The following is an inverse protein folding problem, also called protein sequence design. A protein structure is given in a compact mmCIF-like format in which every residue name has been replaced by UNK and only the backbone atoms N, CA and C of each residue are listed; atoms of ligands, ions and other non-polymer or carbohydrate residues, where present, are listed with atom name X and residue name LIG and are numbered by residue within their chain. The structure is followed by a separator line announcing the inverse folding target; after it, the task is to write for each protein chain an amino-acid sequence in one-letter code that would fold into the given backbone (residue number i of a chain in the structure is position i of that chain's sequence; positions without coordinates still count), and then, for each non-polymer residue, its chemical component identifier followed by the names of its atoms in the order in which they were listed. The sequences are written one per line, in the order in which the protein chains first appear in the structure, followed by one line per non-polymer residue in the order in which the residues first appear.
data_IF_993612753578
#
_entry.id   IF_993612753578
#
_cell.length_a   1.000
_cell.length_b   1.000
_cell.length_c   1.000
_cell.angle_alpha   90.00
_cell.angle_beta   90.00
_cell.angle_gamma   90.00
#
_symmetry.space_group_name_H-M   'P 1'
#
loop_
_entity.id
_entity.type
_entity.pdbx_description
1 polymer ?
#
# COMPACT_ATOMS: atom_id res chain seq x y z
N UNK A 1 13.82 13.28 21.20
CA UNK A 1 14.37 11.73 20.33
C UNK A 1 13.05 10.35 20.00
N UNK A 2 11.97 10.82 20.81
CA UNK A 2 11.04 9.67 20.57
C UNK A 2 9.94 9.95 19.51
N UNK A 3 10.26 11.20 19.09
CA UNK A 3 9.19 11.60 17.75
C UNK A 3 9.34 10.81 16.58
N UNK A 4 10.56 11.14 16.04
CA UNK A 4 11.10 10.42 14.93
C UNK A 4 10.90 8.77 15.45
N UNK A 5 11.12 8.25 16.16
CA UNK A 5 10.68 6.61 16.09
C UNK A 5 9.10 6.61 16.34
N UNK A 6 8.46 7.25 16.94
CA UNK A 6 7.01 6.97 16.85
C UNK A 6 6.75 7.30 14.91
N UNK A 7 7.66 8.60 14.80
CA UNK A 7 6.68 8.31 13.37
C UNK A 7 7.07 7.27 12.26
N UNK A 8 8.48 6.81 12.27
CA UNK A 8 8.96 5.47 11.34
C UNK A 8 8.32 4.20 11.85
N UNK A 9 7.70 3.99 13.59
CA UNK A 9 6.87 3.15 13.30
C UNK A 9 5.52 2.77 12.96
N UNK A 10 4.87 4.19 12.63
CA UNK A 10 3.75 4.86 12.18
C UNK A 10 4.02 4.43 10.39
N UNK A 11 4.99 4.88 10.04
CA UNK A 11 5.33 5.08 8.61
C UNK A 11 5.41 3.27 8.17
N UNK A 12 5.81 2.54 8.85
CA UNK A 12 6.00 1.07 8.70
C UNK A 12 4.63 0.26 8.59
N UNK A 13 3.90 0.78 9.83
CA UNK A 13 2.30 0.38 9.40
C UNK A 13 1.72 0.32 8.65
N UNK A 14 1.35 2.17 7.62
CA UNK A 14 1.04 2.41 6.81
C UNK A 14 1.32 1.56 6.04
N UNK A 15 2.57 1.55 5.33
CA UNK A 15 3.19 1.26 4.14
C UNK A 15 3.04 -0.77 4.26
N UNK A 16 2.59 -1.19 5.37
CA UNK A 16 2.29 -2.44 5.24
C UNK A 16 0.35 -2.69 4.46
N UNK A 17 -0.37 -1.66 5.06
CA UNK A 17 -1.66 -1.68 4.70
C UNK A 17 -1.85 -1.13 3.39
N UNK A 18 -0.68 -0.14 2.76
CA UNK A 18 -0.58 -0.10 1.52
C UNK A 18 -0.13 -1.08 0.17
N UNK A 19 0.74 -2.03 0.78
CA UNK A 19 0.94 -2.65 0.05
C UNK A 19 0.27 -4.64 -0.01
N UNK A 20 -0.58 -4.21 1.06
CA UNK A 20 -1.42 -5.61 1.39
C UNK A 20 -2.14 -5.93 -0.31
N UNK A 21 -2.39 -7.16 -0.54
CA UNK A 21 -3.11 -7.43 -1.63
C UNK A 21 -4.54 -6.88 -1.89
N UNK A 22 -5.36 -6.94 -3.24
CA UNK A 22 -6.40 -6.42 -2.93
C UNK A 22 -7.37 -7.33 -2.16
N UNK A 23 -8.52 -6.56 -1.23
CA UNK A 23 -9.10 -7.48 -0.59
C UNK A 23 -10.78 -6.91 -0.71
N UNK A 24 -11.82 -7.28 -0.75
CA UNK A 24 -13.17 -6.78 -0.40
C UNK A 24 -12.93 -5.77 0.79
N UNK A 25 -13.28 -4.39 0.60
CA UNK A 25 -13.08 -3.88 2.19
C UNK A 25 -11.63 -2.72 2.35
N UNK A 26 -10.53 -2.92 0.99
CA UNK A 26 -8.95 -2.40 1.31
C UNK A 26 -9.35 -0.96 1.16
N UNK A 27 -10.59 -0.06 -0.01
CA UNK A 27 -10.55 1.06 -0.12
C UNK A 27 -11.30 1.77 0.80
N UNK A 28 -12.17 1.08 1.63
CA UNK A 28 -12.59 1.72 2.70
C UNK A 28 -11.91 1.46 4.18
N UNK A 29 -11.13 0.73 4.20
CA UNK A 29 -9.90 0.87 5.40
C UNK A 29 -8.72 1.75 5.20
N UNK A 30 -8.62 1.95 3.42
CA UNK A 30 -7.74 3.44 3.23
C UNK A 30 -8.38 4.46 3.74
N UNK A 31 -9.84 4.85 3.59
CA UNK A 31 -10.35 5.80 3.87
C UNK A 31 -10.45 6.10 5.10
N UNK A 32 -10.68 5.06 6.20
CA UNK A 32 -10.99 5.33 7.46
C UNK A 32 -8.85 5.55 7.48
N UNK A 33 -7.68 4.88 7.18
CA UNK A 33 -6.47 5.49 7.87
C UNK A 33 -6.28 7.19 7.24
N UNK A 34 -6.93 7.28 5.97
CA UNK A 34 -6.75 8.65 5.77
C UNK A 34 -7.49 9.55 6.62
N UNK A 35 -8.82 9.42 7.03
CA UNK A 35 -9.20 10.18 7.86
C UNK A 35 -8.52 10.22 9.38
N UNK A 36 -8.16 9.29 9.74
CA UNK A 36 -7.00 8.88 10.91
C UNK A 36 -6.15 9.79 10.95
N UNK A 37 -5.42 10.22 9.67
CA UNK A 37 -4.19 10.31 9.41
C UNK A 37 -4.58 12.44 9.37
N UNK A 38 -5.68 12.78 9.19
CA UNK A 38 -5.96 13.93 9.29
C UNK A 38 -6.52 14.12 10.61
N UNK A 39 -7.19 13.45 10.93
CA UNK A 39 -7.50 13.41 13.22
C UNK A 39 -6.05 13.45 13.88
N UNK A 40 -5.27 13.37 13.31
CA UNK A 40 -3.52 13.50 14.35
C UNK A 40 -2.97 14.44 13.40
N UNK A 41 -3.29 14.76 12.46
CA UNK A 41 -2.68 16.27 11.90
C UNK A 41 -3.81 17.28 12.41
N UNK A 42 -4.84 17.54 12.90
CA UNK A 42 -5.45 18.31 13.93
C UNK A 42 -5.22 18.55 15.00
N UNK A 43 -4.75 17.69 16.08
CA UNK A 43 -4.27 17.48 16.62
C UNK A 43 -2.90 17.94 17.35
N UNK A 44 -1.97 17.71 16.39
CA UNK A 44 -0.94 18.12 16.54
C UNK A 44 0.24 16.98 16.73
N UNK A 45 -0.16 16.09 16.93
CA UNK A 45 0.58 14.59 16.54
C UNK A 45 1.48 14.18 15.35
N UNK A 46 0.74 14.62 14.54
CA UNK A 46 1.63 14.98 12.95
C UNK A 46 1.77 16.46 12.24
N UNK A 47 2.97 16.27 11.88
CA UNK A 47 3.61 17.41 10.98
C UNK A 47 2.81 17.47 9.76
N UNK A 48 2.59 18.46 9.09
CA UNK A 48 2.39 18.71 7.53
C UNK A 48 3.10 17.71 7.01
N UNK A 49 4.06 17.43 6.43
CA UNK A 49 5.32 16.94 6.08
C UNK A 49 5.03 15.22 6.12
N UNK A 50 5.00 15.38 7.67
CA UNK A 50 4.50 13.90 8.06
C UNK A 50 3.45 12.64 7.35
N UNK A 51 2.63 13.85 7.42
CA UNK A 51 1.12 13.47 6.95
C UNK A 51 1.09 13.36 5.61
N UNK A 52 1.96 14.28 4.97
CA UNK A 52 1.95 14.10 3.27
C UNK A 52 2.57 12.81 3.12
N UNK A 53 3.74 12.38 3.30
CA UNK A 53 4.11 10.99 3.08
C UNK A 53 3.55 10.00 3.61
N UNK A 54 2.49 10.10 4.65
CA UNK A 54 1.80 9.01 4.88
C UNK A 54 0.46 8.83 3.94
N UNK A 55 0.12 9.77 3.28
CA UNK A 55 -1.12 10.13 2.76
C UNK A 55 -0.48 9.38 1.32
N UNK A 56 0.50 10.00 0.47
CA UNK A 56 1.46 9.55 -0.23
C UNK A 56 1.70 7.83 -0.51
N UNK A 57 1.54 7.60 0.37
CA UNK A 57 2.12 6.02 0.58
C UNK A 57 0.95 4.80 0.30
N UNK A 58 -0.25 5.65 1.23
CA UNK A 58 -1.66 4.89 1.22
C UNK A 58 -2.48 4.73 -0.41
N UNK A 59 -2.22 6.40 -0.80
CA UNK A 59 -2.87 6.58 -2.29
C UNK A 59 -1.55 6.42 -3.54
N UNK A 60 -0.60 5.78 -3.21
CA UNK A 60 0.61 5.30 -4.27
C UNK A 60 -0.31 4.03 -5.07
N UNK A 61 -0.52 4.34 -6.59
CA UNK A 61 -1.52 3.30 -6.71
C UNK A 61 -0.44 2.22 -7.64
N UNK A 62 0.56 2.30 -7.63
CA UNK A 62 1.47 1.74 -8.43
C UNK A 62 2.48 0.22 -8.14
N UNK A 63 2.03 -0.74 -8.77
CA UNK A 63 2.54 -1.95 -9.02
C UNK A 63 2.43 -3.21 -8.62
N UNK A 64 0.94 -3.80 -7.80
CA UNK A 64 0.92 -4.63 -7.57
C UNK A 64 -0.51 -5.31 -8.40
N UNK A 65 -0.55 -4.66 -9.35
CA UNK A 65 -0.79 -5.80 -10.54
C UNK A 65 0.08 -6.94 -10.92
N UNK A 66 0.30 -7.25 -10.18
CA UNK A 66 0.90 -9.05 -10.24
C UNK A 66 -0.59 -9.68 -10.89
N UNK A 67 -0.24 -9.56 -12.08
CA UNK A 67 -0.87 -11.07 -12.64
C UNK A 67 -0.13 -12.32 -13.10
N UNK A 68 -0.09 -12.97 -11.75
CA UNK A 68 1.00 -14.27 -11.61
C UNK A 68 0.52 -15.30 -12.63
N UNK A 69 0.53 -15.49 -14.08
CA UNK A 69 0.96 -16.89 -14.45
C UNK A 69 0.14 -17.96 -14.73
N UNK A 70 -0.70 -18.28 -15.53
CA UNK A 70 -0.82 -19.55 -16.05
C UNK A 70 -0.67 -19.64 -17.69
N UNK A 71 -0.19 -20.41 -18.36
CA UNK A 71 0.45 -21.46 -18.16
C UNK A 71 1.46 -22.28 -18.87
N UNK A 72 2.45 -22.61 -18.81
CA UNK A 72 3.76 -22.98 -19.98
C UNK A 72 3.04 -24.30 -19.92
N UNK A 73 2.52 -24.63 -21.67
CA UNK A 73 2.50 -26.31 -22.02
C UNK A 73 2.55 -26.26 -23.98
N UNK A 74 3.82 -25.63 -23.80
CA UNK A 74 4.79 -26.68 -24.95
C UNK A 74 4.56 -28.46 -24.09
N UNK A 75 4.59 -29.58 -24.82
CA UNK A 75 5.16 -29.55 -26.19
C UNK A 75 4.06 -30.47 -26.82
N UNK A 76 4.17 -30.56 -28.39
CA UNK A 76 4.22 -31.95 -29.25
C UNK A 76 4.45 -31.78 -30.74
N UNK A 77 5.50 -32.19 -31.23
CA UNK A 77 5.47 -32.77 -32.67
C UNK A 77 4.52 -32.99 -33.61
N UNK A 78 4.29 -32.30 -34.91
CA UNK A 78 3.74 -32.70 -35.86
C UNK A 78 4.48 -32.09 -37.10
N UNK A 79 5.29 -32.84 -37.18
CA UNK A 79 6.05 -33.71 -38.53
C UNK A 79 4.87 -33.45 -39.59
N UNK A 80 5.19 -33.50 -40.63
CA UNK A 80 4.77 -33.72 -42.06
C UNK A 80 3.73 -32.51 -42.50
N UNK A 81 3.43 -31.46 -43.98
CA UNK A 81 4.12 -32.06 -44.90
C UNK A 81 4.42 -31.24 -45.75
#
# INVERSE_FOLDING_TARGET
MTEMLTFKRLERTVNLIARHPFYPGKPEAVHDCLDDLEDRYRDGSLTHEQKSILVSLLTTEDANSIEPTESDCYPRHHRSS
#
